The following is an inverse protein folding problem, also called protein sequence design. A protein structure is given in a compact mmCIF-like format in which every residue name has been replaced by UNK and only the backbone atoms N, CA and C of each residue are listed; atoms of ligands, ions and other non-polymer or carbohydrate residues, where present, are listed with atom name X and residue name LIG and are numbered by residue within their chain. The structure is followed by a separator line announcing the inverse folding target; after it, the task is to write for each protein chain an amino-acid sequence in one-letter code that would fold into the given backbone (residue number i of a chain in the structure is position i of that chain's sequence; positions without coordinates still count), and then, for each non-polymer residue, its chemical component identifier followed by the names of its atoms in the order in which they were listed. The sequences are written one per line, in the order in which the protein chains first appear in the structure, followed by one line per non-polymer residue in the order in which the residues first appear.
data_IF_784373340877
#
_entry.id   IF_784373340877
#
_cell.length_a   1.000
_cell.length_b   1.000
_cell.length_c   1.000
_cell.angle_alpha   90.00
_cell.angle_beta   90.00
_cell.angle_gamma   90.00
#
_symmetry.space_group_name_H-M   'P 1'
#
loop_
_entity.id
_entity.type
_entity.pdbx_description
1 polymer ?
#
# COMPACT_ATOMS: atom_id res chain seq x y z
N UNK A 1 4.97 1.33 -21.03
CA UNK A 1 4.81 1.63 -19.67
C UNK A 1 4.01 0.89 -18.99
N UNK A 2 2.47 1.03 -19.61
CA UNK A 2 1.22 0.23 -19.12
C UNK A 2 1.71 -1.00 -18.75
N UNK A 3 2.30 -1.82 -19.62
CA UNK A 3 2.71 -3.28 -19.94
C UNK A 3 3.02 -3.92 -18.39
N UNK A 4 4.25 -2.88 -17.82
CA UNK A 4 5.27 -3.60 -16.97
C UNK A 4 4.54 -3.13 -15.50
N UNK A 5 3.28 -2.62 -15.37
CA UNK A 5 2.29 -2.35 -14.23
C UNK A 5 1.21 -3.22 -14.22
N UNK A 6 0.82 -3.83 -15.20
CA UNK A 6 0.06 -5.02 -15.32
C UNK A 6 0.47 -6.15 -14.78
N UNK A 7 2.11 -6.16 -14.89
CA UNK A 7 2.90 -7.46 -15.10
C UNK A 7 2.47 -7.99 -13.22
N UNK A 8 2.55 -6.98 -12.53
CA UNK A 8 2.93 -7.23 -11.06
C UNK A 8 1.57 -7.47 -10.42
N UNK A 9 0.83 -6.53 -11.15
CA UNK A 9 -0.61 -7.01 -10.81
C UNK A 9 -1.51 -8.36 -11.33
N UNK A 10 -0.37 -8.53 -12.43
CA UNK A 10 -0.88 -10.30 -12.95
C UNK A 10 -0.85 -11.37 -12.08
N UNK A 11 0.79 -10.87 -11.41
CA UNK A 11 1.40 -12.11 -10.99
C UNK A 11 0.52 -11.91 -9.56
N UNK A 12 0.26 -11.33 -9.10
CA UNK A 12 -0.73 -11.13 -7.45
C UNK A 12 -1.89 -11.69 -7.83
N UNK A 13 -2.26 -11.46 -8.66
CA UNK A 13 -3.96 -11.64 -9.52
C UNK A 13 -3.92 -13.28 -9.39
N UNK A 14 -2.89 -13.50 -10.19
CA UNK A 14 -3.14 -15.18 -10.57
C UNK A 14 -2.58 -16.09 -8.87
N UNK A 15 -1.99 -15.77 -8.26
CA UNK A 15 -1.90 -16.13 -7.17
C UNK A 15 -3.12 -15.92 -6.19
N UNK A 16 -4.05 -15.14 -6.11
CA UNK A 16 -4.93 -14.81 -5.17
C UNK A 16 -6.24 -14.42 -5.78
N UNK A 17 -6.98 -14.76 -6.79
CA UNK A 17 -8.43 -15.12 -6.90
C UNK A 17 -8.89 -15.46 -6.39
N UNK A 18 -9.73 -15.26 -4.92
CA UNK A 18 -10.71 -15.87 -4.44
C UNK A 18 -10.27 -16.49 -3.08
N UNK A 19 -9.62 -15.79 -2.73
CA UNK A 19 -8.98 -16.20 -0.83
C UNK A 19 -8.83 -14.87 -0.28
N UNK A 20 -9.53 -16.05 1.02
CA UNK A 20 -9.51 -15.08 2.37
C UNK A 20 -7.83 -14.42 2.32
N UNK A 21 -7.78 -12.96 2.70
CA UNK A 21 -6.71 -12.59 3.41
C UNK A 21 -5.61 -13.04 4.40
N UNK A 22 -4.81 -13.63 3.85
CA UNK A 22 -3.86 -14.40 5.25
C UNK A 22 -3.48 -13.81 6.36
N UNK A 23 -2.76 -14.41 7.59
CA UNK A 23 -2.60 -13.18 8.78
C UNK A 23 -0.99 -12.99 8.28
N UNK A 24 -0.37 -13.65 7.45
CA UNK A 24 1.11 -13.29 7.09
C UNK A 24 1.29 -14.06 5.65
N UNK A 25 2.55 -13.43 5.16
CA UNK A 25 2.88 -13.60 3.58
C UNK A 25 3.06 -12.31 3.32
N UNK A 26 3.76 -12.14 2.02
CA UNK A 26 3.67 -10.96 1.13
C UNK A 26 1.73 -10.75 0.74
N UNK A 27 1.01 -11.13 0.79
CA UNK A 27 -0.29 -10.74 0.09
C UNK A 27 -1.08 -10.09 1.64
N UNK A 28 -0.59 -10.63 2.51
CA UNK A 28 -0.93 -9.81 3.96
C UNK A 28 -0.34 -8.41 4.21
N UNK A 29 1.16 -8.31 3.92
CA UNK A 29 1.92 -7.04 3.91
C UNK A 29 1.96 -6.27 2.43
N UNK A 30 1.08 -6.62 1.59
CA UNK A 30 0.85 -5.59 0.55
C UNK A 30 -0.88 -4.88 1.17
N UNK A 31 -1.71 -5.58 1.48
CA UNK A 31 -2.67 -4.74 2.13
C UNK A 31 -3.01 -4.21 3.56
N UNK A 32 -2.16 -5.06 4.41
CA UNK A 32 -2.21 -4.11 5.73
C UNK A 32 -1.49 -2.87 5.71
N UNK A 33 -0.13 -2.93 5.01
CA UNK A 33 1.15 -2.12 5.45
C UNK A 33 0.68 -0.95 4.92
N UNK A 34 1.18 0.65 6.14
CA UNK A 34 0.85 1.87 6.07
C UNK A 34 2.16 2.44 5.70
N UNK A 35 2.39 3.47 4.98
CA UNK A 35 3.15 4.62 4.94
C UNK A 35 3.49 5.44 6.10
N UNK A 36 4.48 5.73 6.90
CA UNK A 36 4.78 6.50 7.86
C UNK A 36 6.32 7.38 7.73
N UNK A 37 6.18 8.20 8.34
CA UNK A 37 7.50 9.19 8.58
C UNK A 37 8.19 8.81 9.64
N UNK A 38 9.08 7.46 8.77
CA UNK A 38 10.01 6.76 9.51
C UNK A 38 10.67 6.74 8.87
N UNK A 39 11.85 5.85 8.68
CA UNK A 39 13.64 5.61 7.95
C UNK A 39 12.99 4.03 7.87
N UNK A 40 12.94 3.29 7.01
CA UNK A 40 12.71 1.88 6.80
C UNK A 40 12.02 1.71 6.96
N UNK A 41 11.88 -0.12 7.69
CA UNK A 41 10.63 -0.63 7.84
C UNK A 41 10.33 -0.10 9.72
N UNK A 42 9.17 0.04 9.81
CA UNK A 42 8.32 -0.38 11.44
C UNK A 42 7.45 -1.43 11.59
N UNK A 43 7.10 -1.68 12.90
CA UNK A 43 6.27 -2.97 13.08
C UNK A 43 5.23 -2.30 12.98
N UNK A 44 4.15 -2.61 11.97
CA UNK A 44 2.62 -2.29 12.45
C UNK A 44 1.85 -2.10 13.75
N UNK A 45 1.17 -1.14 14.30
CA UNK A 45 0.47 -1.55 15.71
C UNK A 45 -0.91 -2.13 15.17
N UNK A 46 -0.84 -2.56 14.31
CA UNK A 46 -2.47 -3.54 13.58
C UNK A 46 -2.12 -4.63 13.83
N UNK A 47 -0.75 -5.10 14.33
CA UNK A 47 -0.63 -6.58 14.53
C UNK A 47 -0.57 -7.56 13.06
N UNK A 48 -0.66 -6.79 11.90
CA UNK A 48 -0.44 -7.69 10.86
C UNK A 48 0.57 -6.28 9.54
N UNK A 49 1.36 -6.48 8.59
CA UNK A 49 1.71 -5.68 8.04
C UNK A 49 3.15 -4.81 8.48
N UNK A 50 2.92 -3.76 7.50
CA UNK A 50 4.49 -3.15 8.21
C UNK A 50 4.48 -1.68 7.92
N UNK A 51 5.01 -0.74 8.82
CA UNK A 51 5.45 0.69 8.48
C UNK A 51 6.40 0.64 7.41
N UNK A 52 6.54 1.58 6.53
CA UNK A 52 7.12 2.21 5.14
C UNK A 52 7.64 3.64 5.27
N UNK A 53 8.71 3.73 5.21
CA UNK A 53 9.20 5.35 4.76
C UNK A 53 9.67 5.37 3.55
N UNK A 54 10.16 6.90 3.41
CA UNK A 54 10.29 7.48 2.17
C UNK A 54 11.22 6.68 0.99
N UNK A 55 12.20 6.14 2.02
CA UNK A 55 13.57 5.59 1.45
C UNK A 55 13.23 4.14 1.04
N UNK A 56 12.14 2.96 1.47
CA UNK A 56 11.62 2.08 1.19
C UNK A 56 10.86 1.90 -0.26
N UNK A 57 9.94 3.25 -0.17
CA UNK A 57 9.07 3.96 -1.34
C UNK A 57 10.56 4.24 -2.22
N UNK A 58 10.99 4.71 -2.10
CA UNK A 58 12.32 5.37 -3.62
C UNK A 58 12.89 3.96 -4.28
N UNK A 59 13.07 2.80 -3.28
CA UNK A 59 13.70 1.43 -3.92
C UNK A 59 12.64 0.57 -4.66
N UNK A 60 11.86 0.70 -4.27
CA UNK A 60 10.83 -0.28 -4.45
C UNK A 60 9.94 0.45 -6.09
N UNK A 61 10.07 1.93 -5.81
CA UNK A 61 9.47 2.09 -6.67
C UNK A 61 10.74 2.08 -7.80
N UNK A 62 11.85 2.15 -8.26
CA UNK A 62 13.07 2.31 -8.82
C UNK A 62 13.23 0.52 -9.28
N UNK A 63 13.20 -0.32 -8.42
CA UNK A 63 13.32 -1.41 -8.64
C UNK A 63 12.11 -2.29 -9.35
N UNK A 64 10.86 -1.54 -9.26
CA UNK A 64 9.86 -2.21 -10.04
C UNK A 64 9.51 -1.16 -11.24
N UNK A 65 10.22 0.05 -11.58
CA UNK A 65 9.81 0.71 -12.36
C UNK A 65 8.67 1.30 -12.58
N UNK A 66 8.11 1.95 -11.55
CA UNK A 66 6.53 2.71 -10.89
C UNK A 66 6.91 3.71 -10.32
N UNK A 67 5.71 4.88 -10.85
CA UNK A 67 6.41 6.03 -10.82
C UNK A 67 5.30 6.44 -9.18
N UNK A 68 4.53 5.68 -8.91
CA UNK A 68 3.01 6.14 -8.38
C UNK A 68 2.39 4.64 -7.36
N UNK A 69 2.32 4.44 -6.11
CA UNK A 69 1.51 3.97 -5.43
C UNK A 69 0.40 4.26 -5.22
N UNK A 70 -0.62 3.82 -5.85
CA UNK A 70 -1.82 4.20 -5.35
C UNK A 70 -2.57 2.87 -4.12
N UNK A 71 -2.49 3.72 -2.99
CA UNK A 71 -3.70 2.47 -1.84
C UNK A 71 -4.67 3.11 -1.42
N UNK A 72 -5.14 2.35 -0.23
CA UNK A 72 -6.17 2.67 0.95
C UNK A 72 -6.01 2.34 2.25
N UNK A 73 -6.88 1.69 3.03
CA UNK A 73 -6.49 0.84 3.79
C UNK A 73 -6.26 1.96 5.28
N UNK A 74 -6.08 3.31 5.29
CA UNK A 74 -6.42 4.59 6.19
C UNK A 74 -7.34 5.43 5.86
N UNK A 75 -8.08 5.87 6.71
CA UNK A 75 -9.05 7.01 6.81
C UNK A 75 -8.39 7.90 6.59
N UNK A 76 -8.92 9.00 5.65
CA UNK A 76 -8.40 10.39 5.00
C UNK A 76 -9.87 11.12 4.95
N UNK A 77 -10.45 11.77 5.68
CA UNK A 77 -11.50 12.98 5.73
C UNK A 77 -11.70 13.28 4.20
N UNK A 78 -10.79 14.08 3.80
CA UNK A 78 -10.84 14.42 2.89
C UNK A 78 -10.71 13.41 1.46
N UNK A 79 -10.92 12.21 1.71
CA UNK A 79 -11.13 11.26 0.67
C UNK A 79 -9.55 11.17 0.13
N UNK A 80 -8.19 12.25 0.30
CA UNK A 80 -7.20 11.28 -0.30
C UNK A 80 -6.05 12.11 0.54
N UNK A 81 -5.07 11.73 -0.02
CA UNK A 81 -3.74 12.20 0.96
C UNK A 81 -2.81 11.59 0.51
N UNK A 82 -1.76 12.69 -0.08
CA UNK A 82 -0.52 12.59 -0.88
C UNK A 82 0.81 12.03 0.41
N UNK A 83 1.52 11.10 -0.10
CA UNK A 83 2.79 11.10 1.00
C UNK A 83 3.71 11.13 -0.12
N UNK A 84 5.40 11.13 0.57
CA UNK A 84 6.51 11.37 0.30
C UNK A 84 7.08 11.81 -1.52
N UNK A 85 6.54 13.61 -1.31
CA UNK A 85 6.46 13.83 -2.64
C UNK A 85 5.71 13.11 -3.49
N UNK A 86 4.90 12.88 -3.50
CA UNK A 86 3.67 12.31 -4.37
C UNK A 86 3.81 11.21 -5.36
N UNK A 87 4.66 10.42 -4.23
CA UNK A 87 4.86 8.73 -4.76
C UNK A 87 4.45 8.06 -4.31
N UNK A 88 3.34 8.09 -2.97
CA UNK A 88 2.53 7.43 -2.68
C UNK A 88 0.70 8.20 -2.51
N UNK A 89 -0.28 7.73 -2.93
CA UNK A 89 -1.38 8.27 -2.67
C UNK A 89 -2.57 7.38 -1.66
N UNK A 90 -2.90 7.60 -0.59
CA UNK A 90 -3.97 6.73 0.00
C UNK A 90 -5.54 7.42 -0.52
N UNK A 91 -5.97 6.47 -1.00
CA UNK A 91 -7.61 7.29 -1.28
C UNK A 91 -8.98 6.66 0.00
N UNK A 92 -9.80 7.23 0.10
CA UNK A 92 -10.40 6.91 0.75
C UNK A 92 -11.93 7.14 0.36
N UNK A 93 -13.00 6.29 0.18
CA UNK A 93 -14.23 6.69 -0.19
C UNK A 93 -15.67 6.38 0.84
N UNK A 94 -15.03 5.30 1.81
CA UNK A 94 -16.11 5.00 2.89
C UNK A 94 -16.85 6.13 3.76
N UNK A 95 -18.02 6.74 3.32
CA UNK A 95 -19.08 7.25 3.73
C UNK A 95 -19.46 7.19 5.31
N UNK A 96 -19.02 7.70 6.42
CA UNK A 96 -19.67 7.42 7.98
C UNK A 96 -18.96 6.29 8.41
N UNK A 97 -17.65 6.09 8.13
CA UNK A 97 -16.95 4.76 8.56
C UNK A 97 -16.51 5.36 10.05
N UNK A 98 -16.91 4.31 10.93
CA UNK A 98 -17.06 4.11 12.25
C UNK A 98 -17.64 5.11 13.07
N UNK A 99 -18.48 6.10 12.55
CA UNK A 99 -19.62 7.21 12.96
C UNK A 99 -18.96 8.18 12.75
N UNK A 100 -17.72 8.47 11.88
CA UNK A 100 -16.69 10.20 11.85
C UNK A 100 -17.11 10.95 10.64
#
# INVERSE_FOLDING_TARGET
MLKKRIYICTNLLNIFLQQEVPHDGPMCDLLWSDPEDTTGWGVSPRGAGFLFGSDVVREFNQTNNIDLICRAHQLVMEGYKWHFNETVLTVWSAPNYCYR
#
